data_IF_810331967101
#
_entry.id   IF_810331967101
#
_cell.length_a   1.000
_cell.length_b   1.000
_cell.length_c   1.000
_cell.angle_alpha   90.00
_cell.angle_beta   90.00
_cell.angle_gamma   90.00
#
_symmetry.space_group_name_H-M   'P 1'
#
loop_
_entity.id
_entity.type
_entity.pdbx_description
1 polymer ?
#
# COMPACT_ATOMS: atom_id res chain seq x y z
N UNK A 1 36.17 17.51 60.18
CA UNK A 1 35.32 18.19 59.58
C UNK A 1 36.04 17.49 57.66
N UNK A 2 34.95 17.16 57.41
CA UNK A 2 34.70 16.75 55.65
C UNK A 2 34.09 16.86 55.14
N UNK A 3 34.18 17.93 54.04
CA UNK A 3 32.64 18.52 53.56
C UNK A 3 32.90 17.94 52.03
N UNK A 4 31.96 16.95 51.43
CA UNK A 4 31.32 16.41 50.75
C UNK A 4 30.41 17.20 49.46
N UNK A 5 31.27 17.90 48.65
CA UNK A 5 30.52 19.06 47.80
C UNK A 5 29.96 17.23 46.68
N UNK A 6 28.52 17.83 46.83
CA UNK A 6 27.79 17.20 45.59
C UNK A 6 27.81 17.90 44.14
N UNK A 7 28.16 17.55 42.89
CA UNK A 7 27.95 18.08 42.21
C UNK A 7 26.75 17.37 41.33
N UNK A 8 26.12 18.24 41.27
CA UNK A 8 24.52 18.01 40.11
C UNK A 8 25.08 17.74 39.02
N UNK A 9 24.61 16.89 38.25
CA UNK A 9 24.90 16.66 36.79
C UNK A 9 23.35 17.14 35.91
N UNK A 10 23.50 18.17 35.75
CA UNK A 10 22.62 18.59 35.04
C UNK A 10 22.20 17.47 33.59
N UNK A 11 21.18 16.95 33.71
CA UNK A 11 20.79 16.18 32.39
C UNK A 11 20.00 17.26 31.51
N UNK A 12 20.46 17.81 30.20
CA UNK A 12 20.03 18.46 29.19
C UNK A 12 18.87 17.59 28.75
N UNK A 13 17.47 17.67 28.96
CA UNK A 13 16.29 17.01 28.35
C UNK A 13 16.65 17.22 27.01
N UNK A 14 16.98 16.08 25.98
CA UNK A 14 16.77 16.56 24.62
C UNK A 14 15.10 16.64 24.28
N UNK A 15 14.75 17.63 23.55
CA UNK A 15 13.82 17.94 23.21
C UNK A 15 13.29 16.11 22.02
N UNK A 16 11.67 16.35 22.31
CA UNK A 16 11.08 14.97 21.99
C UNK A 16 11.25 14.83 20.21
N UNK A 17 11.50 13.63 19.74
CA UNK A 17 11.92 13.52 18.06
C UNK A 17 9.85 14.67 17.71
N UNK A 18 11.02 15.51 16.74
CA UNK A 18 9.53 16.09 16.20
C UNK A 18 9.07 14.87 15.11
N UNK A 19 7.72 15.14 14.82
CA UNK A 19 7.09 14.34 14.60
C UNK A 19 7.25 14.14 12.60
N UNK A 20 7.34 13.01 12.33
CA UNK A 20 7.15 12.86 10.80
C UNK A 20 6.45 14.25 9.94
N UNK A 21 5.23 14.56 10.29
CA UNK A 21 5.16 15.85 9.35
C UNK A 21 5.53 16.94 9.73
N UNK A 22 6.14 17.17 11.19
CA UNK A 22 6.81 18.53 11.71
C UNK A 22 8.65 18.41 10.70
N UNK A 23 8.73 17.07 10.74
CA UNK A 23 10.30 17.23 9.81
C UNK A 23 9.95 17.51 8.11
N UNK A 24 9.12 16.80 7.80
CA UNK A 24 8.72 17.43 6.53
C UNK A 24 8.71 18.70 6.41
N UNK A 25 7.43 19.24 6.89
CA UNK A 25 7.30 20.63 7.33
C UNK A 25 8.51 21.42 7.02
N UNK A 26 9.89 21.21 8.13
CA UNK A 26 10.86 21.73 8.25
C UNK A 26 11.59 21.78 7.01
N UNK A 27 11.41 20.79 6.34
CA UNK A 27 12.14 20.31 5.19
C UNK A 27 11.56 21.33 4.10
N UNK A 28 10.53 21.19 3.27
CA UNK A 28 9.79 21.11 2.53
C UNK A 28 9.38 23.37 2.35
N UNK A 29 8.57 23.69 3.31
CA UNK A 29 8.37 24.99 3.98
C UNK A 29 9.24 26.14 3.61
N UNK A 30 10.11 25.80 4.49
CA UNK A 30 11.45 27.36 4.39
C UNK A 30 11.86 27.15 2.42
N UNK A 31 11.88 25.90 1.78
CA UNK A 31 12.35 26.15 0.00
C UNK A 31 11.50 26.38 -0.91
N UNK A 32 10.24 26.96 -0.18
CA UNK A 32 9.07 27.08 -1.22
C UNK A 32 9.67 28.82 -1.31
N UNK A 33 9.55 29.00 -2.63
CA UNK A 33 9.73 30.24 -3.84
C UNK A 33 9.17 31.56 -3.25
N UNK A 34 7.58 30.74 -3.37
CA UNK A 34 6.33 32.12 -3.20
C UNK A 34 5.31 31.20 -2.60
N UNK A 35 4.86 32.11 -1.82
CA UNK A 35 3.52 31.13 -1.15
C UNK A 35 2.88 32.34 -0.70
N UNK A 36 1.50 32.33 -1.10
CA UNK A 36 0.26 32.95 -1.40
C UNK A 36 -0.18 33.30 0.52
N UNK A 37 0.09 32.51 0.79
CA UNK A 37 -0.34 32.14 3.03
C UNK A 37 0.92 32.60 3.46
N UNK A 38 0.99 32.99 5.13
CA UNK A 38 1.91 32.90 5.86
C UNK A 38 2.75 31.49 5.54
N UNK A 39 3.55 31.54 5.89
CA UNK A 39 4.92 30.24 5.49
C UNK A 39 4.72 29.50 6.97
N UNK A 40 4.41 30.73 8.45
CA UNK A 40 4.42 29.87 9.67
C UNK A 40 3.23 29.04 9.81
N UNK A 41 2.13 29.18 8.95
CA UNK A 41 0.87 28.85 9.02
C UNK A 41 0.61 27.12 8.52
N UNK A 42 1.81 27.24 7.44
CA UNK A 42 1.76 26.30 6.25
C UNK A 42 2.27 24.78 6.95
N UNK A 43 1.59 24.25 7.15
CA UNK A 43 2.24 22.87 7.24
C UNK A 43 1.91 21.74 6.12
N UNK A 44 3.06 20.02 6.15
CA UNK A 44 2.98 19.57 4.81
C UNK A 44 2.67 18.06 5.86
N UNK A 45 1.70 17.31 5.26
CA UNK A 45 1.77 15.95 5.37
C UNK A 45 2.06 15.06 3.81
N UNK A 46 2.14 13.68 4.28
CA UNK A 46 1.97 12.75 3.17
C UNK A 46 0.97 12.52 3.05
N UNK A 47 0.40 13.04 1.48
CA UNK A 47 -1.29 12.23 0.98
C UNK A 47 -0.84 10.72 0.15
N UNK A 48 -0.39 10.87 -0.27
CA UNK A 48 0.38 9.32 -1.26
C UNK A 48 1.64 9.47 -1.02
N UNK A 49 1.45 7.59 -1.61
CA UNK A 49 3.19 7.82 -1.59
C UNK A 49 3.07 6.10 -2.49
N UNK A 50 4.46 6.47 -3.63
CA UNK A 50 4.03 5.33 -5.00
C UNK A 50 5.86 5.06 -4.78
N UNK A 51 5.97 3.92 -4.82
CA UNK A 51 7.05 3.85 -3.73
C UNK A 51 8.08 4.67 -2.90
N UNK A 52 9.26 5.41 -3.72
CA UNK A 52 10.50 6.42 -3.55
C UNK A 52 9.85 7.77 -3.54
N UNK A 53 8.21 7.60 -4.31
CA UNK A 53 8.30 9.29 -4.24
C UNK A 53 6.88 9.47 -3.40
N UNK A 54 6.75 10.37 -2.67
CA UNK A 54 5.65 11.16 -2.05
C UNK A 54 5.24 12.30 -2.58
N UNK A 55 3.63 12.34 -2.60
CA UNK A 55 2.66 13.57 -2.73
C UNK A 55 2.73 14.01 -1.58
N UNK A 56 3.42 14.81 -1.64
CA UNK A 56 2.92 15.63 -0.08
C UNK A 56 2.12 16.96 -0.26
N UNK A 57 1.02 17.18 0.41
CA UNK A 57 0.07 18.18 0.19
C UNK A 57 0.76 19.00 1.29
N UNK A 58 0.34 20.46 0.83
CA UNK A 58 0.90 21.88 1.33
C UNK A 58 -0.46 21.97 1.93
N UNK A 59 -0.78 22.11 3.42
CA UNK A 59 -2.18 23.22 4.08
C UNK A 59 -1.82 23.54 4.79
N UNK A 60 -3.30 24.52 5.18
CA UNK A 60 -3.53 25.95 6.56
C UNK A 60 -4.43 25.29 7.30
N UNK A 61 -4.06 25.52 8.66
CA UNK A 61 -5.83 25.47 8.95
C UNK A 61 -6.13 26.79 9.77
N UNK A 62 -7.01 27.26 8.91
CA UNK A 62 -7.46 28.91 9.28
C UNK A 62 -7.88 29.01 10.52
N UNK A 63 -7.74 29.37 11.65
CA UNK A 63 -8.07 29.96 12.93
C UNK A 63 -8.68 31.39 12.96
N UNK A 64 -9.83 30.88 12.49
CA UNK A 64 -10.92 32.01 12.32
C UNK A 64 -12.33 31.41 13.12
N UNK A 65 -12.76 32.80 14.43
CA UNK A 65 -14.23 32.02 14.85
C UNK A 65 -15.06 32.06 14.15
N UNK A 66 -15.87 30.82 14.11
CA UNK A 66 -16.93 30.87 13.42
C UNK A 66 -17.06 29.96 12.08
N UNK A 67 -15.52 29.72 10.83
CA UNK A 67 -15.49 28.31 10.32
C UNK A 67 -15.34 27.70 11.05
N UNK A 68 -15.38 25.95 10.40
CA UNK A 68 -14.98 25.15 10.87
C UNK A 68 -13.54 24.62 10.75
N UNK A 69 -12.69 24.38 10.99
CA UNK A 69 -11.17 24.70 11.56
C UNK A 69 -10.64 23.37 10.43
N UNK A 70 -10.83 23.31 9.36
CA UNK A 70 -10.84 22.45 8.08
C UNK A 70 -9.26 22.71 7.82
N UNK A 71 -8.72 21.88 7.42
CA UNK A 71 -7.46 22.15 6.38
C UNK A 71 -7.54 22.14 5.31
N UNK A 72 -7.01 23.58 4.78
CA UNK A 72 -7.26 24.12 3.30
C UNK A 72 -6.41 23.59 2.70
N UNK A 73 -6.01 22.70 1.69
CA UNK A 73 -5.19 22.60 0.93
C UNK A 73 -4.65 23.57 0.19
N UNK A 74 -3.39 23.86 0.21
CA UNK A 74 -3.04 25.44 -0.81
C UNK A 74 -2.06 24.73 -1.61
N UNK A 75 -1.52 24.03 -1.88
CA UNK A 75 -0.68 22.91 -3.22
C UNK A 75 -0.11 21.63 -2.93
N UNK A 76 1.03 21.36 -3.82
CA UNK A 76 1.46 19.54 -3.62
C UNK A 76 2.89 20.43 -3.87
N UNK A 77 3.22 19.08 -3.36
CA UNK A 77 5.15 19.22 -3.80
C UNK A 77 5.34 17.26 -3.47
N UNK A 78 5.79 17.15 -4.71
CA UNK A 78 6.31 15.54 -4.92
C UNK A 78 8.18 15.37 -4.43
N UNK A 79 7.85 14.83 -3.56
CA UNK A 79 9.20 14.46 -2.30
C UNK A 79 9.82 13.36 -3.30
N UNK A 80 10.48 12.38 -3.81
CA UNK A 80 11.48 11.86 -4.14
C UNK A 80 12.54 11.46 -3.66
N UNK A 81 12.69 10.38 -3.15
CA UNK A 81 13.63 9.99 -1.70
C UNK A 81 14.95 8.97 -2.72
N UNK A 82 14.69 8.70 -3.84
CA UNK A 82 15.75 8.12 -4.45
C UNK A 82 16.65 9.01 -4.70
N UNK A 83 15.70 10.03 -5.45
CA UNK A 83 16.54 11.06 -6.46
C UNK A 83 17.13 11.78 -5.36
N UNK A 84 16.89 12.09 -4.22
CA UNK A 84 16.64 13.00 -2.99
C UNK A 84 16.70 14.62 -3.75
N UNK A 85 15.53 14.84 -4.23
CA UNK A 85 14.70 16.17 -4.72
C UNK A 85 12.98 16.56 -4.23
N UNK A 86 13.15 17.46 -4.33
CA UNK A 86 11.45 17.99 -3.89
C UNK A 86 11.18 19.03 -5.13
N UNK A 87 9.94 18.55 -5.84
CA UNK A 87 9.57 19.49 -6.73
C UNK A 87 8.16 19.92 -6.48
N UNK A 88 7.88 21.37 -6.44
CA UNK A 88 6.68 21.93 -6.06
C UNK A 88 5.63 22.10 -7.32
N UNK A 89 4.79 21.34 -7.46
CA UNK A 89 3.59 21.01 -8.15
C UNK A 89 2.57 22.00 -8.44
N UNK A 90 2.00 22.78 -7.18
CA UNK A 90 1.19 23.99 -7.21
C UNK A 90 1.12 24.45 -8.16
N UNK A 91 2.09 24.89 -9.04
CA UNK A 91 1.46 26.23 -10.39
C UNK A 91 1.29 25.19 -11.38
N UNK A 92 1.91 24.36 -11.91
CA UNK A 92 2.25 23.49 -12.94
C UNK A 92 3.01 22.31 -12.80
N UNK A 93 2.31 21.12 -12.83
CA UNK A 93 2.45 19.63 -12.83
C UNK A 93 2.92 19.45 -13.50
N UNK A 94 3.41 19.65 -15.06
CA UNK A 94 4.07 19.44 -16.04
C UNK A 94 5.63 20.03 -16.28
N UNK A 95 5.58 21.36 -15.49
CA UNK A 95 6.82 22.12 -15.17
C UNK A 95 7.01 22.54 -13.57
N UNK A 96 7.09 21.49 -13.14
CA UNK A 96 7.75 21.55 -11.57
C UNK A 96 8.67 22.51 -11.37
N UNK A 97 8.82 23.28 -10.02
CA UNK A 97 9.98 24.09 -9.46
C UNK A 97 10.76 23.19 -8.59
N UNK A 98 11.48 23.24 -9.10
CA UNK A 98 12.91 22.56 -8.37
C UNK A 98 13.44 23.34 -7.01
N UNK A 99 12.63 22.62 -5.77
CA UNK A 99 12.85 23.02 -4.43
C UNK A 99 13.90 22.87 -4.00
N UNK A 100 15.01 23.75 -3.46
CA UNK A 100 16.57 23.91 -2.72
C UNK A 100 16.29 23.40 -1.20
N UNK A 101 16.18 22.15 -1.21
CA UNK A 101 16.21 21.72 0.30
C UNK A 101 17.33 21.03 0.81
N UNK A 102 17.64 20.99 1.71
CA UNK A 102 18.76 20.27 2.85
C UNK A 102 18.26 19.16 2.54
N UNK A 103 19.25 18.49 1.61
CA UNK A 103 19.59 16.98 1.51
C UNK A 103 20.13 15.70 2.92
N UNK A 104 20.48 16.73 3.56
CA UNK A 104 21.24 16.17 5.29
C UNK A 104 19.43 15.97 5.60
N UNK A 105 18.69 17.11 5.93
CA UNK A 105 17.70 17.40 6.53
C UNK A 105 16.41 15.66 5.69
N UNK A 106 16.11 15.70 4.41
CA UNK A 106 15.83 14.87 3.99
C UNK A 106 16.06 13.36 3.90
N UNK A 107 17.44 13.26 4.31
CA UNK A 107 18.14 11.71 4.51
C UNK A 107 17.87 11.60 5.92
N UNK A 108 17.82 12.61 6.56
CA UNK A 108 17.13 12.37 8.34
C UNK A 108 15.63 11.86 8.45
N UNK A 109 14.93 12.81 7.41
CA UNK A 109 13.26 12.27 6.95
C UNK A 109 13.43 10.84 6.61
N UNK A 110 14.00 10.62 5.20
CA UNK A 110 14.23 9.30 5.48
C UNK A 110 14.50 8.11 6.21
N UNK A 111 15.20 8.15 6.72
CA UNK A 111 16.06 7.30 7.64
C UNK A 111 14.80 7.34 9.16
N UNK A 112 14.11 8.07 9.12
CA UNK A 112 13.42 8.50 10.69
C UNK A 112 11.80 8.35 10.49
N UNK A 113 11.29 8.44 9.18
CA UNK A 113 10.41 8.39 8.34
C UNK A 113 9.24 8.05 7.55
N UNK A 114 10.37 8.19 6.42
CA UNK A 114 10.42 7.45 4.99
C UNK A 114 10.88 6.00 4.81
N UNK A 115 11.46 5.71 5.93
CA UNK A 115 12.36 4.10 6.18
C UNK A 115 11.29 3.48 5.41
N UNK A 116 12.04 2.63 4.54
CA UNK A 116 11.12 1.35 3.86
C UNK A 116 9.84 0.97 4.93
N UNK A 117 8.98 1.13 5.01
CA UNK A 117 8.17 0.01 5.15
C UNK A 117 8.89 -0.86 4.56
N UNK A 118 9.55 -2.03 5.09
CA UNK A 118 10.44 -3.61 4.93
C UNK A 118 9.80 -3.73 3.24
N UNK A 119 10.79 -3.80 2.20
CA UNK A 119 10.45 -3.89 0.53
C UNK A 119 8.79 -3.66 0.70
N UNK A 120 7.78 -2.89 0.63
CA UNK A 120 6.37 -3.22 0.44
C UNK A 120 6.42 -3.68 -0.97
N UNK A 121 6.96 -4.53 -1.16
CA UNK A 121 5.86 -6.03 -1.76
C UNK A 121 5.93 -6.23 -0.01
N UNK A 122 5.35 -5.39 0.60
CA UNK A 122 4.33 -6.79 1.96
C UNK A 122 4.94 -8.21 1.36
N UNK A 123 5.76 -8.71 1.65
CA UNK A 123 5.94 -10.21 1.14
C UNK A 123 4.46 -10.65 1.74
N UNK A 124 3.88 -10.87 1.21
CA UNK A 124 2.04 -10.84 1.23
C UNK A 124 2.04 -12.51 2.03
N UNK A 125 2.21 -12.31 2.90
CA UNK A 125 2.37 -13.50 4.23
C UNK A 125 1.11 -14.70 3.09
N UNK A 126 0.92 -15.01 2.35
CA UNK A 126 0.39 -16.01 1.77
C UNK A 126 -0.09 -16.99 2.49
N UNK A 127 0.31 -17.60 3.71
CA UNK A 127 0.21 -18.61 4.30
C UNK A 127 -0.51 -17.70 5.87
N UNK A 128 -1.03 -16.77 5.99
CA UNK A 128 -1.87 -15.96 6.84
C UNK A 128 -2.91 -15.55 5.94
N UNK A 129 -2.62 -14.74 4.67
CA UNK A 129 -3.55 -14.32 3.97
C UNK A 129 -4.84 -15.40 3.21
N UNK A 130 -4.20 -16.50 3.16
CA UNK A 130 -5.00 -17.74 2.23
C UNK A 130 -5.68 -18.51 3.95
N UNK A 131 -5.32 -18.48 5.03
CA UNK A 131 -5.77 -18.96 6.01
C UNK A 131 -6.83 -17.86 6.62
N UNK A 132 -6.69 -16.44 6.39
CA UNK A 132 -7.90 -15.58 6.51
C UNK A 132 -9.09 -15.33 5.56
N UNK A 133 -8.73 -15.69 4.25
CA UNK A 133 -9.53 -15.80 3.16
C UNK A 133 -10.31 -16.53 3.15
N UNK A 134 -9.98 -18.46 3.60
CA UNK A 134 -10.64 -19.49 3.57
C UNK A 134 -11.53 -19.50 5.03
N UNK A 135 -11.25 -18.62 6.12
CA UNK A 135 -11.95 -18.60 6.95
C UNK A 135 -12.94 -17.52 6.93
N UNK A 136 -13.11 -16.54 6.26
CA UNK A 136 -13.67 -15.27 6.17
C UNK A 136 -14.43 -15.30 4.71
N UNK A 137 -14.26 -15.94 3.68
CA UNK A 137 -14.70 -15.93 2.37
C UNK A 137 -15.76 -16.51 2.18
N UNK A 138 -16.61 -16.24 1.35
CA UNK A 138 -17.85 -16.19 1.31
C UNK A 138 -17.77 -18.29 0.85
N UNK A 139 -18.82 -19.01 0.79
CA UNK A 139 -18.74 -20.25 1.13
C UNK A 139 -19.66 -20.30 -0.14
N UNK A 140 -18.82 -21.20 -1.31
CA UNK A 140 -19.65 -22.05 -2.46
C UNK A 140 -20.86 -22.88 -2.37
N UNK A 141 -21.28 -23.05 -2.00
CA UNK A 141 -22.34 -24.69 -2.11
C UNK A 141 -22.10 -25.57 -3.01
N UNK A 142 -21.80 -27.00 -2.65
CA UNK A 142 -21.46 -27.76 -3.35
C UNK A 142 -22.29 -27.83 -5.10
N UNK A 143 -23.55 -27.69 -4.49
CA UNK A 143 -24.58 -27.97 -6.02
C UNK A 143 -24.16 -26.76 -6.89
N UNK A 144 -23.49 -25.59 -6.57
CA UNK A 144 -23.47 -24.88 -6.97
C UNK A 144 -22.01 -24.26 -7.69
N UNK A 145 -21.09 -25.46 -7.36
CA UNK A 145 -19.79 -25.35 -7.10
C UNK A 145 -19.07 -24.92 -8.54
N UNK A 146 -19.71 -25.95 -9.95
CA UNK A 146 -19.18 -25.96 -11.07
C UNK A 146 -18.38 -24.29 -12.04
N UNK A 147 -17.73 -24.22 -12.45
CA UNK A 147 -17.41 -23.22 -13.05
C UNK A 147 -16.32 -23.99 -14.17
N UNK A 148 -16.45 -23.66 -15.42
CA UNK A 148 -15.69 -22.87 -16.86
C UNK A 148 -15.13 -21.78 -16.61
N UNK A 149 -13.49 -22.04 -16.93
CA UNK A 149 -12.24 -21.39 -17.27
C UNK A 149 -12.97 -20.50 -18.26
N UNK A 150 -12.56 -18.79 -18.69
CA UNK A 150 -12.97 -18.43 -19.78
C UNK A 150 -11.78 -17.18 -19.70
N UNK A 151 -11.75 -16.93 -21.56
CA UNK A 151 -11.24 -15.83 -22.08
C UNK A 151 -9.63 -16.52 -22.28
N UNK A 152 -8.77 -15.77 -23.10
CA UNK A 152 -7.76 -16.36 -24.07
C UNK A 152 -6.44 -16.26 -22.98
N UNK A 153 -5.66 -17.37 -23.11
CA UNK A 153 -4.34 -17.55 -22.84
C UNK A 153 -4.68 -18.73 -21.17
N UNK A 154 -3.65 -18.87 -20.88
CA UNK A 154 -3.23 -19.33 -18.90
C UNK A 154 -3.70 -18.58 -18.19
N UNK A 155 -4.40 -18.89 -17.23
CA UNK A 155 -5.11 -19.26 -15.62
C UNK A 155 -4.05 -19.07 -14.61
N UNK A 156 -3.42 -18.37 -14.43
CA UNK A 156 -2.22 -18.56 -13.37
C UNK A 156 -3.07 -19.06 -11.96
N UNK A 157 -2.61 -20.23 -11.39
CA UNK A 157 -3.10 -20.13 -10.13
C UNK A 157 -2.14 -19.02 -8.85
N UNK A 158 -2.88 -19.08 -8.05
CA UNK A 158 -1.96 -18.38 -6.31
C UNK A 158 -2.60 -19.08 -5.38
N UNK A 159 -1.79 -18.97 -4.47
CA UNK A 159 -1.45 -19.92 -3.06
C UNK A 159 -2.40 -18.95 -2.05
N UNK A 160 -2.64 -17.73 -2.27
CA UNK A 160 -3.54 -16.75 -1.38
C UNK A 160 -4.21 -15.68 -2.54
N UNK A 161 -5.46 -14.90 -2.03
CA UNK A 161 -5.71 -14.32 -3.20
C UNK A 161 -5.22 -12.78 -3.16
N UNK A 162 -3.94 -12.83 -3.63
CA UNK A 162 -3.36 -11.40 -4.24
C UNK A 162 -2.11 -11.75 -5.07
N UNK A 163 -1.95 -10.83 -5.93
CA UNK A 163 -1.50 -11.34 -7.50
C UNK A 163 0.23 -11.13 -6.90
N UNK A 164 0.85 -11.29 -5.39
CA UNK A 164 2.14 -10.77 -5.14
C UNK A 164 2.25 -12.28 -4.72
N UNK A 165 1.05 -13.73 -4.83
CA UNK A 165 0.84 -15.19 -4.02
C UNK A 165 0.86 -16.01 -5.48
N UNK A 166 1.19 -15.41 -6.69
CA UNK A 166 1.34 -16.36 -7.58
C UNK A 166 2.21 -17.39 -7.87
N UNK A 167 1.65 -18.85 -7.84
CA UNK A 167 2.22 -20.18 -8.12
C UNK A 167 2.92 -20.24 -9.31
N UNK A 168 4.32 -20.25 -9.48
CA UNK A 168 4.99 -20.35 -10.70
C UNK A 168 4.64 -21.54 -11.49
N UNK A 169 4.62 -21.81 -12.83
CA UNK A 169 4.56 -22.77 -13.67
C UNK A 169 2.70 -23.32 -13.43
N UNK A 170 2.13 -23.18 -12.54
CA UNK A 170 1.08 -23.38 -11.89
C UNK A 170 -0.12 -22.88 -12.65
N UNK A 171 -1.19 -23.15 -13.90
CA UNK A 171 -2.39 -22.90 -14.32
C UNK A 171 -2.87 -23.60 -15.03
N UNK A 172 -4.15 -23.12 -15.23
CA UNK A 172 -5.23 -23.69 -15.88
C UNK A 172 -5.54 -23.21 -17.27
N UNK A 173 -6.10 -23.43 -18.48
CA UNK A 173 -6.79 -22.92 -19.88
C UNK A 173 -8.19 -22.78 -20.08
N UNK A 174 -8.30 -21.69 -20.73
CA UNK A 174 -9.69 -21.85 -21.36
C UNK A 174 -10.44 -23.58 -21.16
N UNK A 175 -11.71 -23.46 -20.92
CA UNK A 175 -12.15 -24.20 -20.97
C UNK A 175 -12.35 -25.57 -19.97
N UNK A 176 -11.13 -25.20 -19.30
CA UNK A 176 -11.05 -26.06 -18.24
C UNK A 176 -12.31 -25.82 -17.13
N UNK A 177 -12.59 -27.52 -16.73
CA UNK A 177 -13.06 -27.37 -15.20
C UNK A 177 -12.95 -27.37 -14.15
N UNK A 178 -13.25 -26.28 -13.34
CA UNK A 178 -12.83 -26.50 -12.15
C UNK A 178 -14.42 -26.06 -10.81
N UNK A 179 -14.03 -26.72 -9.91
CA UNK A 179 -15.28 -26.39 -8.44
C UNK A 179 -14.67 -25.58 -7.71
N UNK A 180 -15.49 -24.91 -7.28
CA UNK A 180 -15.33 -23.60 -6.71
C UNK A 180 -15.57 -24.02 -5.31
N UNK A 181 -14.74 -23.56 -4.21
CA UNK A 181 -15.08 -23.56 -2.62
C UNK A 181 -15.38 -22.18 -2.09
N UNK A 182 -14.57 -21.26 -2.36
CA UNK A 182 -14.67 -20.10 -1.89
C UNK A 182 -14.77 -19.07 -2.63
N UNK A 183 -15.44 -17.60 -2.34
CA UNK A 183 -15.19 -16.43 -3.36
C UNK A 183 -14.41 -15.25 -1.89
N UNK A 184 -13.63 -14.98 -2.30
CA UNK A 184 -12.67 -13.59 -1.70
C UNK A 184 -12.50 -12.53 -2.35
N UNK A 185 -13.32 -11.63 -2.50
CA UNK A 185 -12.75 -10.26 -3.02
C UNK A 185 -12.64 -10.66 -4.84
N UNK A 186 -11.56 -10.50 -5.26
CA UNK A 186 -11.57 -11.03 -7.24
C UNK A 186 -10.83 -12.29 -7.11
N UNK A 187 -10.87 -13.06 -6.40
CA UNK A 187 -10.58 -14.22 -6.22
C UNK A 187 -11.71 -15.46 -5.99
N UNK A 188 -11.67 -16.95 -6.80
CA UNK A 188 -12.19 -18.08 -5.72
C UNK A 188 -11.03 -18.91 -5.79
N UNK A 189 -11.13 -19.65 -4.81
CA UNK A 189 -10.61 -20.56 -4.48
C UNK A 189 -11.45 -21.79 -5.05
N UNK A 190 -10.52 -22.50 -5.55
CA UNK A 190 -10.90 -23.81 -6.62
C UNK A 190 -9.87 -24.98 -6.37
N UNK A 191 -11.07 -26.15 -7.00
CA UNK A 191 -10.18 -27.59 -7.50
C UNK A 191 -10.24 -27.78 -8.60
N UNK A 192 -8.93 -28.22 -9.42
CA UNK A 192 -8.63 -28.78 -10.68
C UNK A 192 -8.39 -29.93 -10.45
N UNK A 193 -9.02 -30.80 -11.33
CA UNK A 193 -9.13 -32.04 -11.71
C UNK A 193 -8.52 -32.41 -12.66
N UNK A 194 -7.39 -32.63 -13.00
CA UNK A 194 -7.09 -32.94 -14.54
C UNK A 194 -7.49 -34.31 -14.96
N UNK A 195 -8.52 -34.74 -15.71
CA UNK A 195 -9.28 -36.13 -16.40
C UNK A 195 -8.22 -36.99 -16.88
N UNK A 196 -6.81 -36.04 -17.85
CA UNK A 196 -5.79 -37.14 -18.46
C UNK A 196 -5.02 -37.35 -17.50
N UNK A 197 -4.24 -36.57 -16.52
CA UNK A 197 -3.62 -37.14 -15.77
C UNK A 197 -3.76 -37.74 -14.06
N UNK A 198 -5.12 -37.30 -14.13
CA UNK A 198 -5.76 -37.42 -12.43
C UNK A 198 -4.79 -36.58 -11.76
N UNK A 199 -3.87 -35.57 -12.37
CA UNK A 199 -3.46 -34.63 -10.87
C UNK A 199 -5.14 -33.70 -10.56
N UNK A 200 -4.50 -33.13 -9.43
CA UNK A 200 -5.03 -32.47 -8.12
C UNK A 200 -4.59 -30.93 -8.45
N UNK A 201 -4.68 -30.04 -8.66
CA UNK A 201 -4.28 -28.46 -8.17
C UNK A 201 -5.01 -28.07 -7.44
N UNK A 202 -4.79 -27.13 -6.43
CA UNK A 202 -5.78 -26.67 -5.50
C UNK A 202 -5.39 -25.48 -5.12
N UNK A 203 -5.85 -23.73 -4.92
CA UNK A 203 -5.81 -22.51 -5.19
C UNK A 203 -6.26 -21.42 -5.44
N UNK A 204 -6.01 -20.02 -5.45
CA UNK A 204 -7.00 -19.19 -6.03
C UNK A 204 -6.80 -18.87 -7.71
N UNK A 205 -7.56 -18.54 -7.56
CA UNK A 205 -8.07 -18.17 -9.49
C UNK A 205 -8.73 -16.80 -9.44
N UNK A 206 -8.40 -15.68 -10.82
CA UNK A 206 -9.14 -14.80 -11.02
C UNK A 206 -10.89 -14.67 -11.15
N UNK A 207 -11.97 -14.45 -9.66
CA UNK A 207 -12.80 -14.75 -10.62
C UNK A 207 -13.38 -14.31 -11.71
N UNK A 208 -13.02 -13.32 -12.46
CA UNK A 208 -13.57 -12.86 -13.56
C UNK A 208 -13.33 -13.64 -15.10
N UNK A 209 -11.79 -14.70 -14.83
CA UNK A 209 -11.81 -15.66 -15.84
C UNK A 209 -12.86 -16.87 -15.42
N UNK A 210 -13.72 -16.79 -14.38
CA UNK A 210 -14.68 -18.15 -14.42
C UNK A 210 -16.01 -17.81 -14.45
N UNK A 211 -16.82 -18.80 -15.22
CA UNK A 211 -17.89 -18.83 -15.59
C UNK A 211 -19.40 -19.76 -14.48
N UNK A 212 -19.92 -19.77 -14.00
CA UNK A 212 -21.23 -20.62 -13.68
C UNK A 212 -21.27 -21.72 -15.08
N UNK A 213 -20.97 -22.90 -14.77
CA UNK A 213 -21.38 -23.71 -15.68
C UNK A 213 -22.71 -24.56 -15.33
N UNK A 214 -23.11 -24.35 -14.30
CA UNK A 214 -24.82 -25.19 -13.99
C UNK A 214 -24.46 -26.83 -13.20
N UNK A 215 -23.07 -26.51 -13.53
CA UNK A 215 -23.17 -28.01 -12.16
C UNK A 215 -22.73 -27.38 -11.14
N UNK A 216 -22.68 -28.59 -9.65
CA UNK A 216 -21.89 -28.76 -8.79
C UNK A 216 -20.80 -29.87 -8.98
N UNK A 217 -20.14 -30.40 -7.48
CA UNK A 217 -19.33 -30.85 -7.02
C UNK A 217 -19.36 -32.57 -7.62
N UNK A 218 -20.24 -32.48 -8.46
CA UNK A 218 -20.70 -33.87 -8.99
C UNK A 218 -19.62 -34.73 -9.85
N UNK A 219 -19.19 -35.50 -9.91
CA UNK A 219 -18.36 -35.73 -11.10
C UNK A 219 -19.15 -35.83 -12.33
N UNK A 220 -18.49 -35.65 -13.46
CA UNK A 220 -18.91 -35.34 -14.38
C UNK A 220 -19.05 -36.74 -15.05
N UNK A 221 -20.16 -36.99 -15.05
CA UNK A 221 -20.43 -38.31 -16.27
C UNK A 221 -19.40 -38.17 -17.67
N UNK A 222 -19.28 -39.39 -18.03
CA UNK A 222 -18.32 -38.99 -19.51
C UNK A 222 -19.47 -38.92 -20.58
#
# INVERSE_FOLDING_TARGET
MACLGAVAAQSAVAAPPASCNEQLTQLIVPALRQTAMDRRAIRADVDERDGDVFRVRLFVTPDHPGTPNEDATIGWVTLDTHAMRALDITRDPDRPDVLAIDRRALSRFVSACAAPAAPVHSAVDCDALNRRAQAQGDVVMGSNAGRVVTGKGRLPFFSAPDDACRIDGLFIVEHDRVDARAEYGRFTSVVYLNSRTRGIAEGWVQTARLKPDGTGIAPRQP
#
